data_IF_712674284786
#
_entry.id   IF_712674284786
#
_cell.length_a   1.000
_cell.length_b   1.000
_cell.length_c   1.000
_cell.angle_alpha   90.00
_cell.angle_beta   90.00
_cell.angle_gamma   90.00
#
_symmetry.space_group_name_H-M   'P 1'
#
loop_
_entity.id
_entity.type
_entity.pdbx_description
1 polymer ?
#
# COMPACT_ATOMS: atom_id res chain seq x y z
N UNK A 1 -3.45 -29.90 6.01
CA UNK A 1 -2.28 -28.60 5.69
C UNK A 1 -2.87 -27.31 6.43
N UNK A 2 -2.55 -26.77 7.47
CA UNK A 2 -2.92 -25.15 7.47
C UNK A 2 -3.31 -24.07 6.27
N UNK A 3 -4.59 -23.73 6.37
CA UNK A 3 -4.96 -22.52 5.16
C UNK A 3 -3.97 -21.87 4.93
N UNK A 4 -3.68 -21.69 3.48
CA UNK A 4 -2.80 -20.50 3.38
C UNK A 4 -3.45 -19.25 2.96
N UNK A 5 -2.39 -18.30 3.63
CA UNK A 5 -3.57 -17.10 2.72
C UNK A 5 -2.95 -16.40 2.09
N UNK A 6 -4.10 -15.32 1.26
CA UNK A 6 -3.27 -14.66 0.05
C UNK A 6 -3.00 -13.50 -0.05
N UNK A 7 -2.67 -13.13 1.50
CA UNK A 7 -2.41 -12.00 1.64
C UNK A 7 -1.88 -11.78 3.04
N UNK A 8 -1.85 -10.59 4.15
CA UNK A 8 -1.66 -10.64 5.33
C UNK A 8 -2.52 -9.86 6.07
N UNK A 9 -2.59 -10.55 7.59
CA UNK A 9 -3.56 -9.78 7.72
C UNK A 9 -3.05 -8.53 8.95
N UNK A 10 -3.53 -7.34 8.89
CA UNK A 10 -2.94 -6.51 9.41
C UNK A 10 -4.19 -6.20 10.81
N UNK A 11 -3.54 -5.76 11.70
CA UNK A 11 -4.20 -5.71 12.80
C UNK A 11 -4.91 -4.23 12.36
N UNK A 12 -6.42 -4.20 12.59
CA UNK A 12 -7.27 -2.86 12.64
C UNK A 12 -8.36 -2.89 13.17
N UNK A 13 -8.98 -1.95 13.78
CA UNK A 13 -9.97 -1.64 14.77
C UNK A 13 -11.09 -1.68 13.86
N UNK A 14 -12.31 -2.21 14.00
CA UNK A 14 -14.07 -2.14 13.33
C UNK A 14 -14.15 -0.56 13.98
N UNK A 15 -14.28 0.11 12.32
CA UNK A 15 -14.88 1.44 12.17
C UNK A 15 -14.01 2.41 11.57
N UNK A 16 -12.85 1.50 11.63
CA UNK A 16 -11.29 2.29 11.28
C UNK A 16 -11.12 2.46 9.56
N UNK A 17 -10.70 3.84 9.03
CA UNK A 17 -10.67 3.84 7.77
C UNK A 17 -9.93 3.11 6.90
N UNK A 18 -10.13 2.42 5.66
CA UNK A 18 -9.08 1.99 4.84
C UNK A 18 -8.95 2.59 3.60
N UNK A 19 -8.04 2.78 3.09
CA UNK A 19 -7.36 3.86 1.95
C UNK A 19 -6.81 2.84 1.05
N UNK A 20 -7.00 3.06 -0.47
CA UNK A 20 -6.46 2.56 -2.18
C UNK A 20 -4.53 3.16 -1.13
N UNK A 21 -4.32 1.91 -1.75
CA UNK A 21 -2.72 1.42 -1.68
C UNK A 21 -2.21 2.02 -2.82
N UNK A 22 -3.01 2.28 -3.87
CA UNK A 22 -2.20 2.86 -4.81
C UNK A 22 -3.45 3.28 -6.16
N UNK A 23 -2.95 4.29 -6.94
CA UNK A 23 -4.41 4.72 -8.17
C UNK A 23 -4.68 3.78 -8.49
N UNK A 24 -6.04 3.72 -9.13
CA UNK A 24 -6.38 2.15 -9.48
C UNK A 24 -7.78 2.40 -9.93
N UNK A 25 -8.65 1.66 -10.60
CA UNK A 25 -10.33 1.24 -10.93
C UNK A 25 -10.72 0.41 -9.89
N UNK A 26 -11.82 0.49 -9.44
CA UNK A 26 -12.59 -0.65 -8.49
C UNK A 26 -13.16 -1.62 -9.60
N UNK A 27 -12.58 -2.83 -9.46
CA UNK A 27 -13.33 -4.22 -10.29
C UNK A 27 -14.10 -5.02 -9.93
N UNK A 28 -14.13 -4.90 -8.55
CA UNK A 28 -15.01 -5.13 -7.79
C UNK A 28 -15.25 -4.77 -6.06
N UNK A 29 -16.54 -5.14 -5.81
CA UNK A 29 -17.40 -5.34 -4.26
C UNK A 29 -18.39 -6.18 -4.21
N UNK A 30 -17.80 -7.03 -3.27
CA UNK A 30 -18.42 -8.42 -2.84
C UNK A 30 -19.05 -8.11 -1.30
N UNK A 31 -20.68 -8.23 -1.14
CA UNK A 31 -21.16 -8.67 0.25
C UNK A 31 -21.11 -9.93 0.45
N UNK A 32 -21.11 -10.09 2.08
CA UNK A 32 -21.78 -11.27 2.92
C UNK A 32 -22.24 -12.53 1.89
N UNK A 33 -21.37 -13.23 1.55
CA UNK A 33 -22.54 -14.77 1.02
C UNK A 33 -23.18 -15.33 2.21
N UNK A 34 -23.81 -15.91 2.34
CA UNK A 34 -24.09 -17.05 3.27
C UNK A 34 -23.71 -18.48 2.74
N UNK A 35 -23.21 -18.29 2.18
CA UNK A 35 -22.15 -19.90 1.58
C UNK A 35 -21.10 -19.66 1.41
N UNK A 36 -20.36 -18.80 1.52
CA UNK A 36 -18.98 -18.16 1.93
C UNK A 36 -18.82 -17.16 2.74
N UNK A 37 -17.97 -17.64 3.81
CA UNK A 37 -17.37 -16.43 5.31
C UNK A 37 -16.36 -15.49 4.75
N UNK A 38 -16.20 -15.39 3.53
CA UNK A 38 -14.36 -14.62 3.18
C UNK A 38 -15.28 -13.18 3.39
N UNK A 39 -16.10 -13.12 4.07
CA UNK A 39 -15.77 -11.24 4.21
C UNK A 39 -16.84 -10.77 3.44
N UNK A 40 -16.82 -9.63 3.23
CA UNK A 40 -16.86 -7.94 2.31
C UNK A 40 -15.75 -7.75 2.23
N UNK A 41 -15.54 -6.80 0.83
CA UNK A 41 -14.33 -6.43 0.17
C UNK A 41 -14.62 -5.87 -0.63
N UNK A 42 -12.97 -5.18 -1.28
CA UNK A 42 -12.68 -4.30 -2.72
C UNK A 42 -11.41 -4.76 -3.41
N UNK A 43 -11.84 -5.20 -4.72
CA UNK A 43 -10.59 -5.08 -5.14
C UNK A 43 -10.55 -4.19 -6.32
N UNK A 44 -9.51 -3.58 -6.49
CA UNK A 44 -8.70 -2.50 -7.11
C UNK A 44 -7.81 -3.05 -7.97
N UNK A 45 -8.03 -2.73 -9.66
CA UNK A 45 -6.99 -3.00 -10.48
C UNK A 45 -6.56 -1.71 -10.71
N UNK A 46 -4.68 -1.53 -10.72
CA UNK A 46 -3.34 -1.18 -11.32
C UNK A 46 -3.31 -0.86 -12.30
N UNK A 47 -2.08 -0.98 -12.64
CA UNK A 47 -1.21 -0.74 -13.95
C UNK A 47 -1.54 -2.12 -14.49
N UNK A 48 -0.22 -3.07 -13.60
CA UNK A 48 -0.04 -4.58 -13.75
C UNK A 48 0.15 -5.31 -12.75
N UNK A 49 -0.88 -4.66 -11.28
CA UNK A 49 -1.06 -5.57 -10.10
C UNK A 49 -2.74 -5.15 -9.77
N UNK A 50 -3.21 -6.18 -8.97
CA UNK A 50 -4.23 -5.97 -8.23
C UNK A 50 -4.33 -5.88 -6.54
N UNK A 51 -4.72 -4.79 -5.96
CA UNK A 51 -4.85 -4.93 -4.34
C UNK A 51 -6.39 -5.38 -4.43
N UNK A 52 -6.34 -6.27 -2.64
CA UNK A 52 -7.72 -6.77 -2.52
C UNK A 52 -7.67 -6.54 -0.62
N UNK A 53 -8.93 -6.36 -0.32
CA UNK A 53 -8.97 -5.42 1.14
C UNK A 53 -10.51 -6.13 1.41
N UNK A 54 -10.02 -7.16 2.59
CA UNK A 54 -11.21 -7.98 3.08
C UNK A 54 -11.39 -7.56 4.91
N UNK A 55 -12.82 -8.03 4.78
CA UNK A 55 -13.09 -7.57 5.98
C UNK A 55 -13.57 -6.38 6.63
N UNK A 56 -14.22 -5.46 5.13
CA UNK A 56 -14.48 -4.12 5.31
C UNK A 56 -15.92 -3.60 4.31
N UNK A 57 -16.50 -2.79 4.73
CA UNK A 57 -17.22 -2.50 4.16
C UNK A 57 -17.05 -1.19 3.37
N UNK A 58 -17.62 -1.83 2.14
CA UNK A 58 -16.55 -0.93 1.05
C UNK A 58 -17.60 0.56 0.53
N UNK A 59 -16.98 1.83 0.68
CA UNK A 59 -17.97 3.22 0.58
C UNK A 59 -17.75 3.32 -0.82
N UNK A 60 -16.90 2.64 -1.69
CA UNK A 60 -16.59 2.94 -3.92
C UNK A 60 -17.46 1.59 -4.57
N UNK A 61 -17.76 2.15 -5.52
CA UNK A 61 -18.91 1.47 -6.14
C UNK A 61 -17.92 0.90 -7.64
N UNK A 62 -18.23 -0.38 -7.80
CA UNK A 62 -17.42 -1.15 -9.55
C UNK A 62 -17.78 0.24 -10.11
N UNK A 63 -16.13 0.09 -10.66
CA UNK A 63 -15.97 1.35 -12.05
C UNK A 63 -15.75 2.52 -11.59
N UNK A 64 -15.68 2.69 -10.17
CA UNK A 64 -15.36 3.85 -9.78
C UNK A 64 -13.09 4.25 -9.70
N UNK A 65 -12.88 5.06 -10.69
CA UNK A 65 -11.34 5.55 -10.20
C UNK A 65 -11.17 5.83 -8.61
N UNK A 66 -9.70 5.42 -8.02
CA UNK A 66 -9.23 6.19 -7.05
C UNK A 66 -7.92 6.24 -6.90
N UNK A 67 -7.35 7.35 -6.09
CA UNK A 67 -6.24 7.41 -5.69
C UNK A 67 -5.89 6.48 -5.13
N UNK A 68 -4.42 6.95 -4.71
CA UNK A 68 -4.12 6.66 -3.64
C UNK A 68 -4.39 7.47 -2.54
N UNK A 69 -4.23 6.49 -1.14
CA UNK A 69 -4.96 7.73 -0.02
C UNK A 69 -6.42 7.68 0.15
N UNK A 70 -7.18 7.64 -1.07
CA UNK A 70 -8.32 7.75 -1.17
C UNK A 70 -9.33 6.52 -0.40
N UNK A 71 -10.10 6.84 0.86
CA UNK A 71 -10.93 6.53 1.56
C UNK A 71 -11.94 5.07 0.50
N UNK A 72 -11.77 3.96 0.99
CA UNK A 72 -12.06 3.06 0.28
C UNK A 72 -13.45 2.14 0.43
N UNK A 73 -12.76 2.36 2.27
CA UNK A 73 -13.81 1.25 3.23
C UNK A 73 -13.79 1.58 4.52
N UNK A 74 -14.34 0.75 5.44
CA UNK A 74 -14.51 0.59 7.00
C UNK A 74 -14.39 -0.93 7.33
N UNK A 75 -13.66 -0.91 8.34
CA UNK A 75 -13.29 -2.55 8.73
C UNK A 75 -14.59 -2.60 9.41
N UNK A 76 -15.37 -3.71 9.33
CA UNK A 76 -16.20 -4.63 10.20
C UNK A 76 -15.73 -5.76 10.70
N UNK A 77 -16.21 -6.14 11.77
CA UNK A 77 -16.05 -7.55 12.24
C UNK A 77 -17.12 -8.64 11.34
N UNK A 78 -16.20 -9.95 11.35
CA UNK A 78 -17.34 -10.53 10.40
C UNK A 78 -16.29 -11.95 11.14
N UNK A 79 -17.29 -12.68 11.49
CA UNK A 79 -17.51 -14.04 12.40
C UNK A 79 -16.46 -13.61 13.93
N UNK A 80 -16.39 -12.40 14.33
CA UNK A 80 -15.94 -12.83 15.76
C UNK A 80 -14.52 -12.50 15.59
N UNK A 81 -13.76 -11.75 14.03
CA UNK A 81 -12.54 -11.42 14.29
C UNK A 81 -12.56 -9.93 13.38
N UNK A 82 -11.57 -9.35 13.77
CA UNK A 82 -11.31 -8.07 13.81
C UNK A 82 -9.54 -7.91 12.88
N UNK A 83 -9.49 -7.64 11.73
CA UNK A 83 -8.56 -7.24 10.77
C UNK A 83 -8.61 -7.03 9.54
N UNK A 84 -7.68 -6.22 8.91
CA UNK A 84 -7.49 -6.34 7.65
C UNK A 84 -7.23 -7.12 7.02
N UNK A 85 -7.86 -7.89 6.23
CA UNK A 85 -6.93 -8.68 4.95
C UNK A 85 -6.39 -7.82 4.08
N UNK A 86 -5.20 -8.19 3.59
CA UNK A 86 -4.84 -6.75 2.53
C UNK A 86 -3.85 -7.87 1.85
N UNK A 87 -4.48 -8.45 0.49
CA UNK A 87 -3.81 -8.89 -0.71
C UNK A 87 -3.60 -7.90 -2.19
N UNK A 88 -2.04 -8.57 -2.48
CA UNK A 88 -1.11 -8.50 -3.98
C UNK A 88 -1.32 -9.11 -4.55
N UNK A 89 -1.59 -8.83 -5.89
CA UNK A 89 -1.88 -10.13 -6.73
C UNK A 89 -1.23 -8.95 -7.86
N UNK A 90 0.00 -9.65 -8.48
CA UNK A 90 0.70 -9.45 -10.03
C UNK A 90 -0.47 -9.74 -11.33
N UNK A 91 -0.51 -8.75 -12.06
CA UNK A 91 -1.69 -8.75 -12.97
C UNK A 91 -2.85 -8.18 -12.79
N UNK A 92 -3.69 -7.81 -13.89
CA UNK A 92 -5.37 -7.35 -14.14
C UNK A 92 -5.74 -8.10 -13.38
N UNK A 93 -7.21 -7.40 -13.21
CA UNK A 93 -7.84 -8.52 -12.13
C UNK A 93 -8.41 -9.62 -13.08
N UNK A 94 -8.89 -10.70 -12.41
CA UNK A 94 -9.62 -11.23 -13.09
C UNK A 94 -10.62 -12.23 -11.71
N UNK A 95 -11.34 -12.96 -11.83
CA UNK A 95 -12.09 -13.89 -10.73
C UNK A 95 -11.33 -14.27 -9.70
N UNK A 96 -10.11 -14.71 -9.81
CA UNK A 96 -9.35 -15.13 -8.77
C UNK A 96 -8.45 -13.87 -8.31
N UNK A 97 -8.37 -12.64 -8.41
CA UNK A 97 -8.51 -11.43 -7.77
C UNK A 97 -9.36 -11.08 -6.20
N UNK A 98 -10.24 -12.58 -6.37
CA UNK A 98 -11.35 -12.07 -5.12
C UNK A 98 -10.56 -12.71 -3.79
N UNK A 99 -9.65 -13.61 -3.95
CA UNK A 99 -9.43 -14.42 -3.23
C UNK A 99 -8.79 -14.52 -1.78
N UNK A 100 -9.68 -14.51 -0.91
CA UNK A 100 -8.81 -14.37 0.77
C UNK A 100 -8.17 -15.27 1.32
N UNK A 101 -8.36 -16.81 0.22
CA UNK A 101 -7.81 -17.76 1.19
C UNK A 101 -7.68 -18.94 0.20
N UNK A 102 -6.69 -19.80 0.24
CA UNK A 102 -6.38 -20.60 -1.04
C UNK A 102 -7.13 -22.10 -0.50
N UNK A 103 -7.50 -22.96 -1.91
CA UNK A 103 -7.88 -24.20 -1.85
C UNK A 103 -6.32 -25.03 -1.49
N UNK A 104 -6.62 -26.09 -1.34
CA UNK A 104 -5.68 -27.00 -1.16
C UNK A 104 -4.79 -27.73 -1.88
N UNK A 105 -4.74 -28.24 -3.58
CA UNK A 105 -4.65 -28.66 -4.57
C UNK A 105 -4.74 -28.60 -5.70
N UNK A 106 -3.62 -28.59 -6.59
CA UNK A 106 -3.82 -27.81 -8.53
C UNK A 106 -5.11 -28.52 -9.23
N UNK A 107 -6.43 -27.53 -9.43
CA UNK A 107 -7.48 -28.33 -10.07
C UNK A 107 -8.81 -27.94 -9.93
N UNK A 108 -8.80 -28.23 -8.64
CA UNK A 108 -10.36 -27.96 -8.42
C UNK A 108 -10.66 -26.57 -8.26
N UNK A 109 -10.72 -25.93 -8.63
CA UNK A 109 -12.03 -24.22 -9.00
C UNK A 109 -13.48 -25.07 -9.18
N UNK A 110 -13.84 -24.99 -8.17
CA UNK A 110 -15.13 -24.94 -8.02
C UNK A 110 -15.91 -24.21 -8.71
N UNK A 111 -15.73 -23.58 -9.76
CA UNK A 111 -16.39 -22.49 -10.99
C UNK A 111 -16.78 -23.28 -11.73
N UNK A 112 -18.34 -23.37 -11.38
CA UNK A 112 -19.32 -24.11 -12.15
C UNK A 112 -20.20 -23.09 -12.87
N UNK A 113 -20.59 -23.07 -13.49
CA UNK A 113 -21.63 -22.02 -13.97
C UNK A 113 -21.46 -20.71 -13.86
N UNK A 114 -20.06 -19.65 -13.41
CA UNK A 114 -19.96 -18.37 -12.90
C UNK A 114 -19.68 -18.30 -11.34
N UNK A 115 -19.82 -19.35 -10.72
CA UNK A 115 -19.90 -19.51 -9.39
C UNK A 115 -18.95 -20.29 -8.68
N UNK A 116 -18.60 -19.90 -7.42
CA UNK A 116 -17.71 -21.01 -6.33
C UNK A 116 -17.69 -21.25 -5.64
N UNK A 117 -17.79 -22.76 -4.96
CA UNK A 117 -18.39 -23.51 -4.66
C UNK A 117 -17.41 -24.68 -3.43
N UNK A 118 -16.45 -23.98 -2.79
CA UNK A 118 -15.25 -24.35 -1.88
C UNK A 118 -13.99 -24.64 -2.20
N UNK A 119 -13.40 -25.51 -1.22
CA UNK A 119 -12.13 -25.62 -1.05
C UNK A 119 -11.26 -26.69 -1.35
N UNK A 120 -11.07 -27.80 -2.19
CA UNK A 120 -11.40 -28.99 -1.66
C UNK A 120 -9.59 -29.41 -2.69
N UNK A 121 -9.31 -28.61 -3.68
CA UNK A 121 -7.95 -28.37 -4.76
C UNK A 121 -8.04 -27.24 -5.53
N UNK A 122 -6.73 -26.44 -4.84
CA UNK A 122 -5.81 -26.13 -5.88
C UNK A 122 -4.63 -25.26 -4.95
N UNK A 123 -3.10 -25.80 -5.76
CA UNK A 123 -1.89 -25.68 -5.10
C UNK A 123 -1.67 -24.17 -4.80
N UNK A 124 -0.34 -24.86 -3.65
CA UNK A 124 0.15 -23.15 -3.35
C UNK A 124 -0.06 -21.98 -4.26
N UNK A 125 -0.39 -20.92 -3.45
CA UNK A 125 -0.57 -19.37 -4.61
C UNK A 125 -0.97 -20.41 -5.95
N UNK A 126 -1.80 -20.07 -6.14
CA UNK A 126 -2.30 -19.36 -7.90
C UNK A 126 -1.84 -18.04 -8.31
N UNK A 127 -0.95 -18.59 -9.37
CA UNK A 127 0.24 -17.63 -10.10
C UNK A 127 -0.29 -15.97 -9.87
N UNK A 128 0.83 -15.49 -9.59
CA UNK A 128 1.05 -14.13 -9.04
C UNK A 128 0.55 -13.62 -8.00
N UNK A 129 -0.06 -13.83 -7.02
CA UNK A 129 -0.05 -13.79 -5.73
C UNK A 129 1.01 -13.51 -4.93
N UNK A 130 1.26 -12.31 -4.59
CA UNK A 130 2.57 -11.96 -3.99
C UNK A 130 2.88 -12.39 -2.21
N UNK A 131 4.15 -13.41 -2.18
CA UNK A 131 4.00 -13.85 -1.20
C UNK A 131 4.63 -12.82 -0.06
N UNK A 132 3.99 -12.26 0.84
CA UNK A 132 4.61 -11.06 1.80
C UNK A 132 6.48 -11.89 2.70
N UNK A 133 6.23 -12.90 3.02
CA UNK A 133 7.24 -13.45 3.61
C UNK A 133 8.49 -14.10 2.42
N UNK A 134 8.03 -14.00 0.92
CA UNK A 134 9.45 -14.16 0.45
C UNK A 134 9.62 -12.92 -0.15
N UNK A 135 9.04 -12.12 -0.46
CA UNK A 135 9.25 -10.65 -0.86
C UNK A 135 10.66 -10.48 -0.15
N UNK A 136 11.83 -10.10 -1.27
CA UNK A 136 13.56 -9.43 -0.87
C UNK A 136 12.78 -8.13 -0.90
N UNK A 137 12.40 -7.58 0.07
CA UNK A 137 12.88 -5.65 -0.19
C UNK A 137 14.10 -5.13 -0.77
N UNK A 138 14.07 -4.81 -1.76
CA UNK A 138 15.17 -4.01 -2.19
C UNK A 138 15.00 -2.83 -1.48
N UNK A 139 15.05 -2.02 -0.25
CA UNK A 139 15.05 -1.10 0.16
C UNK A 139 16.12 -0.44 -1.43
N UNK A 140 15.51 0.26 -1.80
CA UNK A 140 15.88 1.77 -2.59
C UNK A 140 15.93 2.28 -1.68
N UNK A 141 17.18 1.95 -0.67
CA UNK A 141 17.87 3.48 -0.12
C UNK A 141 18.05 4.30 -0.99
N UNK A 142 17.33 5.37 -0.15
CA UNK A 142 17.00 6.31 -1.07
C UNK A 142 18.28 7.02 -1.14
N UNK A 143 18.92 7.51 -1.96
CA UNK A 143 20.54 7.77 -2.37
C UNK A 143 20.52 9.23 -1.00
N UNK A 144 21.99 9.06 -0.77
CA UNK A 144 22.49 9.83 0.26
C UNK A 144 24.02 10.07 -0.86
N UNK A 145 24.20 11.07 -1.28
CA UNK A 145 25.36 10.83 -2.07
C UNK A 145 26.71 11.39 -0.95
N UNK A 146 25.97 12.62 -0.43
CA UNK A 146 27.01 13.17 0.46
C UNK A 146 27.17 12.21 1.85
N UNK A 147 25.88 11.39 2.58
CA UNK A 147 26.31 11.16 3.54
C UNK A 147 25.60 11.73 5.17
N UNK A 148 25.13 12.85 4.76
CA UNK A 148 24.67 14.10 5.61
C UNK A 148 23.33 13.69 6.35
N UNK A 149 22.66 12.68 6.09
CA UNK A 149 21.17 12.24 6.08
C UNK A 149 20.21 13.37 5.66
N UNK A 150 20.16 13.69 4.45
CA UNK A 150 19.23 14.04 3.22
C UNK A 150 19.49 12.96 2.23
N UNK A 151 18.28 12.91 1.38
CA UNK A 151 18.07 11.92 0.63
C UNK A 151 18.80 12.95 -0.74
N UNK A 152 18.98 12.84 -2.14
CA UNK A 152 19.53 13.22 -3.34
C UNK A 152 18.50 13.76 -3.50
N UNK A 153 16.87 13.60 -4.02
CA UNK A 153 15.25 13.88 -4.04
C UNK A 153 15.62 14.85 -3.12
N UNK A 154 15.51 15.27 -1.39
CA UNK A 154 15.02 15.94 0.08
C UNK A 154 16.37 16.90 -0.73
N UNK A 155 17.48 17.26 -1.09
CA UNK A 155 18.34 18.10 -1.54
C UNK A 155 17.89 18.59 -2.90
N UNK A 156 17.75 18.17 -3.40
CA UNK A 156 16.91 18.84 -4.73
C UNK A 156 15.79 19.10 -4.33
N UNK A 157 15.06 19.01 -3.51
CA UNK A 157 13.71 19.76 -3.18
C UNK A 157 14.07 20.77 -2.16
N UNK A 158 15.05 20.84 -1.64
CA UNK A 158 15.35 22.21 -0.53
C UNK A 158 16.68 23.11 -0.76
N UNK A 159 16.99 22.76 -2.07
CA UNK A 159 18.16 23.55 -3.02
C UNK A 159 20.23 23.01 -2.50
N UNK A 160 19.86 21.88 -1.72
CA UNK A 160 21.24 21.85 -1.38
C UNK A 160 21.96 21.02 -2.36
N UNK A 161 23.35 21.06 -2.01
CA UNK A 161 24.63 20.18 -3.13
C UNK A 161 24.61 18.67 -2.26
N UNK A 162 24.20 17.50 -3.76
CA UNK A 162 24.12 16.38 -3.37
C UNK A 162 25.70 15.95 -3.33
N UNK A 163 26.46 16.36 -3.37
CA UNK A 163 28.02 15.92 -3.30
C UNK A 163 28.82 16.46 -1.82
N UNK A 164 28.03 17.42 -0.46
CA UNK A 164 28.71 18.34 -0.12
C UNK A 164 27.58 18.40 1.11
N UNK A 165 28.02 17.54 2.42
CA UNK A 165 27.48 17.74 3.45
C UNK A 165 26.79 19.06 4.46
N UNK A 166 27.80 20.27 3.99
CA UNK A 166 27.40 21.35 4.51
C UNK A 166 27.28 22.26 2.89
N UNK A 167 26.32 22.53 2.24
CA UNK A 167 26.04 23.27 1.24
C UNK A 167 27.65 24.66 1.03
N UNK A 168 27.07 24.99 2.38
CA UNK A 168 27.61 26.63 2.00
C UNK A 168 28.71 26.85 2.89
N UNK A 169 29.66 25.95 3.43
CA UNK A 169 30.32 25.69 4.08
C UNK A 169 30.59 26.44 5.77
N UNK A 170 29.10 26.90 6.14
CA UNK A 170 29.21 27.82 7.19
C UNK A 170 29.71 26.68 8.77
N UNK A 171 29.72 25.28 8.38
CA UNK A 171 29.78 24.61 9.51
C UNK A 171 28.88 23.90 10.01
N UNK A 172 27.65 23.94 9.73
CA UNK A 172 26.14 23.09 9.70
C UNK A 172 25.78 22.37 8.64
N UNK A 173 25.50 21.22 8.79
CA UNK A 173 25.10 20.57 7.61
C UNK A 173 24.07 20.79 7.00
N UNK A 174 23.58 19.95 6.12
CA UNK A 174 22.29 20.94 5.47
C UNK A 174 20.70 19.96 5.82
N UNK A 175 21.13 18.68 6.43
CA UNK A 175 20.30 17.89 7.39
C UNK A 175 19.75 18.37 8.55
N UNK A 176 20.78 19.26 9.27
CA UNK A 176 20.52 19.75 10.29
C UNK A 176 19.92 21.54 10.35
N UNK A 177 20.53 22.46 9.33
CA UNK A 177 19.40 22.80 8.65
C UNK A 177 17.81 22.71 8.68
N UNK A 178 18.00 21.77 7.15
CA UNK A 178 16.69 21.13 6.97
C UNK A 178 15.48 21.03 8.33
N UNK A 179 16.43 20.15 9.23
CA UNK A 179 15.21 19.53 10.81
C UNK A 179 15.36 21.04 11.87
N UNK A 180 15.78 21.89 11.82
CA UNK A 180 15.64 23.52 12.45
C UNK A 180 14.98 24.10 11.70
N UNK A 181 14.65 24.09 10.58
CA UNK A 181 13.93 24.92 9.41
C UNK A 181 12.39 24.51 9.87
N UNK A 182 12.35 22.60 10.10
CA UNK A 182 10.65 22.06 10.09
C UNK A 182 10.56 22.28 11.47
N UNK A 183 11.26 22.51 12.48
CA UNK A 183 10.82 22.41 13.76
C UNK A 183 10.23 23.35 14.19
N UNK A 184 11.45 24.92 13.81
CA UNK A 184 11.14 25.86 14.39
C UNK A 184 10.62 26.81 13.69
N UNK A 185 9.61 26.21 12.65
CA UNK A 185 9.68 27.19 10.96
C UNK A 185 10.34 28.10 11.61
N UNK A 186 11.38 28.52 11.63
CA UNK A 186 12.00 29.82 11.08
C UNK A 186 12.57 30.03 9.62
N UNK A 187 11.33 30.56 9.03
CA UNK A 187 11.33 31.28 7.94
C UNK A 187 12.38 32.25 8.06
N UNK A 188 13.26 32.23 7.59
CA UNK A 188 14.08 33.44 6.71
C UNK A 188 13.43 33.74 5.86
N UNK A 189 12.44 34.47 5.91
CA UNK A 189 11.67 34.79 4.55
C UNK A 189 12.21 35.76 4.22
N UNK A 190 13.10 35.61 3.27
CA UNK A 190 13.04 37.04 2.08
C UNK A 190 11.63 37.69 1.88
N UNK A 191 11.93 38.79 1.77
CA UNK A 191 10.26 39.57 1.07
C UNK A 191 9.24 39.26 0.72
N UNK A 192 9.33 37.69 -0.49
CA UNK A 192 8.61 37.51 -1.04
C UNK A 192 8.16 36.06 -0.92
N UNK A 193 8.46 35.66 0.37
CA UNK A 193 7.77 34.48 0.52
C UNK A 193 8.67 32.94 0.10
N UNK A 194 9.43 33.06 -0.51
CA UNK A 194 10.70 32.04 -1.11
C UNK A 194 10.95 31.38 0.47
N UNK A 195 11.22 30.05 0.44
CA UNK A 195 11.78 29.06 1.31
C UNK A 195 12.98 29.77 1.48
N UNK A 196 13.93 29.95 2.30
CA UNK A 196 15.20 29.93 2.51
C UNK A 196 16.32 28.45 3.48
N UNK A 197 16.68 28.02 2.82
CA UNK A 197 17.73 27.48 3.40
C UNK A 197 19.04 27.96 3.35
N UNK A 198 20.03 28.12 4.38
CA UNK A 198 21.20 29.21 4.30
C UNK A 198 21.96 28.11 3.03
N UNK A 199 21.81 29.07 1.72
CA UNK A 199 22.89 28.69 0.56
C UNK A 199 23.23 29.85 0.17
N UNK A 200 24.01 30.59 0.95
CA UNK A 200 24.79 31.62 0.77
C UNK A 200 24.88 32.97 1.45
N UNK A 201 26.11 33.92 2.02
CA UNK A 201 26.16 35.34 1.76
C UNK A 201 27.15 35.22 0.55
#
# INVERSE_FOLDING_TARGET
MPKRHTGVDLKASVGEDVYAAYDGVVKAVYALSSKHNWGKGVVIEHSEFTTTYMHVNPVVNVGAHVNNGQKIAIIVNIDGDEHLHFGVRSGTYSAISKRGALPQKHGDSNYQEGRFTGCKSDPLFPEKFVDPMKLKYEIAIPVDSDGDGLTDEEELKYGTDLNKQDSDDDGFSDKLEVDLALEYKPILALSDGELFYPTKV
#
